data_IF_490966295191
#
_entry.id   IF_490966295191
#
_cell.length_a   1.000
_cell.length_b   1.000
_cell.length_c   1.000
_cell.angle_alpha   90.00
_cell.angle_beta   90.00
_cell.angle_gamma   90.00
#
_symmetry.space_group_name_H-M   'P 1'
#
loop_
_entity.id
_entity.type
_entity.pdbx_description
1 polymer ?
#
# COMPACT_ATOMS: atom_id res chain seq x y z
N UNK A 1 95.31 -14.79 -78.92
CA UNK A 1 95.24 -14.33 -77.23
C UNK A 1 94.03 -13.64 -76.91
N UNK A 2 93.92 -13.82 -75.55
CA UNK A 2 92.23 -13.63 -74.92
C UNK A 2 91.10 -14.16 -74.88
N UNK A 3 90.75 -14.93 -73.82
CA UNK A 3 89.91 -15.62 -73.07
C UNK A 3 88.31 -14.72 -72.90
N UNK A 4 87.18 -15.34 -72.79
CA UNK A 4 86.10 -15.30 -71.85
C UNK A 4 85.09 -16.47 -72.08
N UNK A 5 84.25 -16.61 -70.81
CA UNK A 5 84.01 -15.88 -69.52
C UNK A 5 83.52 -16.92 -68.40
N UNK A 6 83.69 -17.22 -67.44
CA UNK A 6 82.56 -18.08 -66.50
C UNK A 6 81.35 -17.31 -66.48
N UNK A 7 80.35 -17.49 -66.01
CA UNK A 7 78.92 -17.50 -66.10
C UNK A 7 78.61 -17.53 -64.41
N UNK A 8 78.53 -16.12 -64.25
CA UNK A 8 78.41 -15.89 -62.82
C UNK A 8 76.89 -15.98 -62.69
N UNK A 9 76.43 -16.89 -61.56
CA UNK A 9 74.55 -16.83 -60.46
C UNK A 9 74.17 -15.87 -60.27
N UNK A 10 73.25 -15.17 -60.76
CA UNK A 10 72.78 -14.04 -60.28
C UNK A 10 71.80 -14.58 -58.96
N UNK A 11 72.39 -14.20 -57.80
CA UNK A 11 71.32 -13.65 -56.71
C UNK A 11 70.15 -13.18 -57.01
N UNK A 12 69.09 -13.62 -56.18
CA UNK A 12 67.96 -12.68 -56.73
C UNK A 12 67.29 -12.39 -54.82
N UNK A 13 67.03 -11.31 -54.82
CA UNK A 13 66.70 -10.28 -53.46
C UNK A 13 65.21 -11.07 -53.34
N UNK A 14 65.56 -11.24 -51.81
CA UNK A 14 64.44 -11.72 -50.78
C UNK A 14 63.40 -10.64 -50.07
N UNK A 15 62.14 -11.18 -51.23
CA UNK A 15 60.82 -9.85 -50.55
C UNK A 15 60.65 -10.03 -49.26
N UNK A 16 60.57 -8.74 -48.88
CA UNK A 16 60.36 -8.31 -47.85
C UNK A 16 58.56 -8.67 -47.81
N UNK A 17 58.29 -9.13 -46.40
CA UNK A 17 56.80 -9.23 -46.45
C UNK A 17 56.08 -8.30 -45.84
N UNK A 18 55.34 -7.19 -46.10
CA UNK A 18 54.73 -6.01 -45.39
C UNK A 18 54.20 -6.85 -44.15
N UNK A 19 53.79 -5.82 -43.08
CA UNK A 19 53.33 -6.22 -41.74
C UNK A 19 51.27 -6.25 -41.44
N UNK A 20 50.84 -7.23 -41.00
CA UNK A 20 49.13 -7.17 -41.10
C UNK A 20 48.85 -5.84 -40.57
N UNK A 21 47.90 -5.33 -40.64
CA UNK A 21 46.83 -4.05 -40.21
C UNK A 21 45.73 -5.35 -39.67
N UNK A 22 45.91 -4.98 -38.15
CA UNK A 22 44.92 -5.88 -37.36
C UNK A 22 44.07 -4.11 -37.16
N UNK A 23 42.44 -4.39 -37.50
CA UNK A 23 41.49 -3.41 -37.24
C UNK A 23 41.65 -2.78 -35.68
N UNK A 24 41.29 -1.58 -35.75
CA UNK A 24 41.31 -0.98 -33.95
C UNK A 24 39.53 -1.20 -34.37
N UNK A 25 39.46 -2.07 -32.80
CA UNK A 25 38.45 -2.17 -32.25
C UNK A 25 37.81 -0.63 -31.62
N UNK A 26 36.76 0.04 -31.78
CA UNK A 26 36.38 1.10 -31.95
C UNK A 26 35.18 0.65 -30.70
N UNK A 27 35.84 1.06 -29.37
CA UNK A 27 35.12 1.01 -27.92
C UNK A 27 33.68 1.90 -28.47
N UNK A 28 32.93 0.79 -28.16
CA UNK A 28 31.61 1.23 -27.95
C UNK A 28 30.80 1.92 -26.94
N UNK A 29 30.39 3.32 -26.62
CA UNK A 29 29.62 3.39 -25.84
C UNK A 29 28.65 3.62 -25.99
N UNK A 30 27.80 2.47 -24.29
CA UNK A 30 26.14 2.44 -24.77
C UNK A 30 25.83 3.94 -24.68
N UNK A 31 24.40 4.35 -24.90
CA UNK A 31 23.99 5.43 -24.99
C UNK A 31 23.45 5.22 -23.47
N UNK A 32 23.69 6.75 -23.18
CA UNK A 32 23.13 7.13 -21.55
C UNK A 32 21.89 6.67 -21.35
N UNK A 33 21.52 5.92 -20.41
CA UNK A 33 20.49 5.93 -19.80
C UNK A 33 19.33 7.03 -19.53
N UNK A 34 18.56 7.53 -20.10
CA UNK A 34 17.23 8.59 -20.02
C UNK A 34 16.26 8.14 -18.72
N UNK A 35 16.74 8.79 -17.31
CA UNK A 35 15.66 8.99 -16.70
C UNK A 35 14.70 9.01 -17.15
N UNK A 36 13.44 8.02 -16.89
CA UNK A 36 12.33 8.14 -17.49
C UNK A 36 11.65 9.48 -15.90
N UNK A 37 10.84 10.41 -16.13
CA UNK A 37 10.18 11.29 -14.58
C UNK A 37 9.43 9.53 -14.15
N UNK A 38 9.37 9.62 -12.80
CA UNK A 38 8.91 8.86 -11.99
C UNK A 38 7.56 9.31 -12.18
N UNK A 39 6.63 8.69 -12.36
CA UNK A 39 5.36 9.11 -12.07
C UNK A 39 5.34 9.61 -10.75
N UNK A 40 5.19 10.91 -10.39
CA UNK A 40 4.64 11.50 -9.06
C UNK A 40 3.65 10.73 -8.56
N UNK A 41 3.55 9.33 -8.06
CA UNK A 41 2.51 8.91 -7.15
C UNK A 41 1.61 10.47 -6.41
N UNK A 42 0.74 10.76 -6.76
CA UNK A 42 0.05 11.65 -5.84
C UNK A 42 -0.10 11.21 -4.26
N UNK A 43 0.21 11.92 -3.14
CA UNK A 43 0.76 11.52 -1.57
C UNK A 43 -0.46 10.68 -1.44
N UNK A 44 -0.24 9.42 -1.67
CA UNK A 44 -1.44 8.47 -0.98
C UNK A 44 -1.36 8.39 0.11
N UNK A 45 -2.77 8.46 1.43
CA UNK A 45 -2.75 8.43 2.74
C UNK A 45 -3.23 7.27 2.58
N UNK A 46 -2.55 6.00 3.62
CA UNK A 46 -3.20 5.10 3.82
C UNK A 46 -2.63 4.33 5.35
N UNK A 47 -3.71 3.22 5.93
CA UNK A 47 -3.58 3.04 7.41
C UNK A 47 -3.13 1.40 6.94
N UNK A 48 -2.14 1.32 7.89
CA UNK A 48 -2.39 -0.37 8.49
C UNK A 48 -3.19 -1.02 8.70
N UNK A 49 -3.78 -2.19 7.69
CA UNK A 49 -4.98 -2.52 8.15
C UNK A 49 -4.53 -3.62 9.25
N UNK A 50 -5.92 -3.56 10.26
CA UNK A 50 -5.93 -4.71 11.49
C UNK A 50 -5.79 -5.91 11.10
N UNK A 51 -5.61 -6.83 11.69
CA UNK A 51 -6.50 -8.07 11.27
C UNK A 51 -8.09 -8.30 10.73
N UNK A 52 -8.43 -9.05 9.70
CA UNK A 52 -9.98 -9.20 9.37
C UNK A 52 -10.51 -9.94 10.64
N UNK A 53 -11.58 -8.98 11.29
CA UNK A 53 -12.75 -9.50 12.16
C UNK A 53 -14.06 -10.02 11.57
N UNK A 54 -15.08 -11.09 11.11
CA UNK A 54 -15.82 -11.24 10.74
C UNK A 54 -17.31 -10.53 11.44
N UNK A 55 -17.70 -9.73 11.56
CA UNK A 55 -18.92 -9.51 12.26
C UNK A 55 -19.97 -10.63 12.74
N UNK A 56 -20.55 -10.64 13.94
CA UNK A 56 -21.98 -11.16 13.93
C UNK A 56 -22.75 -10.87 13.51
N UNK A 57 -24.16 -11.35 14.11
CA UNK A 57 -25.47 -10.91 13.48
C UNK A 57 -25.54 -9.35 13.84
N UNK A 58 -25.79 -8.16 13.00
CA UNK A 58 -26.25 -7.10 13.86
C UNK A 58 -24.94 -6.09 14.82
N UNK A 59 -23.85 -6.54 14.05
CA UNK A 59 -22.56 -5.95 15.05
C UNK A 59 -21.59 -5.44 14.58
N UNK A 60 -21.72 -4.79 12.88
CA UNK A 60 -20.74 -4.51 12.60
C UNK A 60 -20.23 -3.31 13.27
N UNK A 61 -20.67 -2.43 14.26
CA UNK A 61 -20.46 -1.29 14.93
C UNK A 61 -19.33 -1.68 15.70
N UNK A 62 -19.77 -2.82 16.74
CA UNK A 62 -18.67 -3.69 17.93
C UNK A 62 -17.09 -4.13 16.75
N UNK A 63 -17.56 -4.69 15.83
CA UNK A 63 -16.51 -5.45 14.99
C UNK A 63 -15.48 -4.02 14.57
N UNK A 64 -16.18 -3.58 13.77
CA UNK A 64 -15.60 -2.34 13.20
C UNK A 64 -14.83 -1.36 14.13
N UNK A 65 -15.03 -1.77 15.56
CA UNK A 65 -14.48 -0.64 16.53
C UNK A 65 -13.56 -1.71 17.45
N UNK A 66 -13.97 -2.88 17.09
CA UNK A 66 -12.69 -4.04 17.52
C UNK A 66 -11.81 -4.11 16.45
N UNK A 67 -11.71 -4.08 15.47
CA UNK A 67 -10.67 -3.89 14.01
C UNK A 67 -9.93 -2.84 14.10
N UNK A 68 -10.26 -1.27 14.64
CA UNK A 68 -9.98 -0.13 14.58
C UNK A 68 -9.10 -0.11 15.86
N UNK A 69 -9.59 -0.75 17.21
CA UNK A 69 -8.65 -0.75 18.47
C UNK A 69 -7.35 -1.97 18.05
N UNK A 70 -7.53 -2.90 17.82
CA UNK A 70 -6.23 -3.85 16.97
C UNK A 70 -5.38 -2.52 16.22
N UNK A 71 -5.70 -2.06 15.56
CA UNK A 71 -4.54 -0.78 15.03
C UNK A 71 -3.94 -0.27 16.13
N UNK A 72 -4.24 -0.17 17.52
CA UNK A 72 -3.64 0.69 18.51
C UNK A 72 -2.96 -0.16 19.91
N UNK A 73 -2.96 -2.05 19.08
CA UNK A 73 -2.60 -2.95 20.05
C UNK A 73 -3.51 -4.00 21.09
N UNK A 74 -4.72 -3.10 20.86
CA UNK A 74 -5.71 -3.90 21.85
C UNK A 74 -5.86 -5.39 21.76
N UNK A 75 -6.23 -6.39 22.18
CA UNK A 75 -5.90 -7.63 22.07
C UNK A 75 -7.66 -8.17 22.23
N UNK A 76 -8.64 -7.70 22.31
CA UNK A 76 -9.91 -8.22 22.38
C UNK A 76 -10.37 -8.71 21.22
N UNK A 77 -12.04 -8.44 21.43
CA UNK A 77 -12.79 -9.29 20.47
C UNK A 77 -14.51 -8.42 20.59
N UNK A 78 -14.72 -8.04 19.18
CA UNK A 78 -16.34 -7.72 18.90
C UNK A 78 -17.33 -8.03 20.43
N UNK A 79 -16.92 -9.17 21.12
CA UNK A 79 -17.62 -9.44 22.16
C UNK A 79 -17.46 -8.66 23.28
N UNK A 80 -16.36 -8.63 23.45
CA UNK A 80 -15.89 -7.72 24.56
C UNK A 80 -16.69 -6.32 24.35
N UNK A 81 -16.67 -5.99 23.31
CA UNK A 81 -17.11 -4.16 22.81
C UNK A 81 -18.97 -4.53 23.38
N UNK A 82 -19.86 -5.96 22.21
CA UNK A 82 -20.79 -6.29 22.70
C UNK A 82 -21.63 -6.24 24.05
N UNK A 83 -21.11 -7.29 24.96
CA UNK A 83 -21.63 -7.48 26.01
C UNK A 83 -21.70 -6.42 26.74
N UNK A 84 -20.93 -5.12 26.41
CA UNK A 84 -21.25 -3.22 27.45
C UNK A 84 -22.38 -2.39 26.38
N UNK A 85 -21.96 -2.43 25.33
CA UNK A 85 -22.89 -1.76 24.43
C UNK A 85 -23.97 -1.92 23.48
N UNK A 86 -23.97 -3.38 23.40
CA UNK A 86 -25.01 -4.09 22.97
C UNK A 86 -25.76 -5.08 23.89
N UNK A 87 -26.38 -5.00 24.90
CA UNK A 87 -26.37 -6.07 26.03
C UNK A 87 -28.40 -6.73 25.53
N UNK A 88 -28.47 -6.38 24.76
CA UNK A 88 -30.15 -6.37 23.91
C UNK A 88 -30.08 -7.63 23.26
N UNK A 89 -30.16 -8.60 23.05
CA UNK A 89 -30.66 -9.69 21.89
C UNK A 89 -31.35 -9.58 21.20
N UNK A 90 -31.44 -8.30 20.45
CA UNK A 90 -32.66 -7.92 19.30
C UNK A 90 -32.12 -6.49 18.70
N UNK A 91 -31.64 -5.76 19.72
CA UNK A 91 -31.02 -4.72 18.81
C UNK A 91 -30.27 -4.88 17.27
N UNK A 92 -30.69 -3.81 16.72
CA UNK A 92 -30.08 -4.07 14.87
C UNK A 92 -28.51 -2.33 14.98
N UNK A 93 -28.50 -2.01 15.78
CA UNK A 93 -27.95 -0.93 15.72
C UNK A 93 -26.49 -1.00 17.01
N UNK A 94 -25.60 0.10 16.75
CA UNK A 94 -25.01 0.81 17.80
C UNK A 94 -23.98 1.72 16.96
N UNK A 95 -25.05 3.22 18.09
CA UNK A 95 -24.36 4.07 18.03
C UNK A 95 -23.32 4.57 17.83
N UNK A 96 -22.90 5.52 16.92
CA UNK A 96 -21.07 6.41 17.14
C UNK A 96 -21.12 6.69 19.00
N UNK A 97 -21.67 7.41 19.67
CA UNK A 97 -21.74 7.99 20.93
C UNK A 97 -21.86 6.44 21.67
N UNK A 98 -22.21 5.52 21.40
CA UNK A 98 -22.21 4.44 22.15
C UNK A 98 -20.40 3.71 22.09
N UNK A 99 -20.18 3.93 21.04
CA UNK A 99 -18.98 3.12 20.82
C UNK A 99 -17.91 4.25 21.63
N UNK A 100 -17.91 5.54 21.20
CA UNK A 100 -17.34 6.51 21.64
C UNK A 100 -16.92 6.30 23.48
N UNK A 101 -18.74 6.08 24.50
CA UNK A 101 -18.62 5.68 25.31
C UNK A 101 -18.09 4.51 25.74
N UNK A 102 -18.11 3.54 25.05
CA UNK A 102 -16.87 2.27 25.14
C UNK A 102 -15.51 2.57 25.81
N UNK A 103 -14.70 3.12 24.51
CA UNK A 103 -13.52 3.54 24.56
C UNK A 103 -13.12 4.34 25.98
N UNK A 104 -13.81 5.49 26.28
CA UNK A 104 -13.70 6.44 27.02
C UNK A 104 -13.88 5.47 28.67
N UNK A 105 -14.24 4.52 28.38
CA UNK A 105 -14.48 4.46 29.56
C UNK A 105 -13.81 2.78 30.06
N UNK A 106 -13.23 1.69 28.92
CA UNK A 106 -12.87 0.61 28.86
C UNK A 106 -11.69 0.52 28.38
N UNK A 107 -11.40 1.09 27.56
CA UNK A 107 -10.45 1.44 26.68
C UNK A 107 -8.91 2.02 27.72
N UNK A 108 -9.28 2.97 28.18
CA UNK A 108 -8.14 3.56 29.94
C UNK A 108 -7.13 4.22 29.02
N UNK A 109 -6.57 3.93 27.50
CA UNK A 109 -5.60 4.96 27.14
C UNK A 109 -5.60 5.72 26.25
N UNK A 110 -7.20 5.01 24.63
CA UNK A 110 -7.07 6.08 24.01
C UNK A 110 -8.39 6.88 24.24
N UNK A 111 -8.05 8.01 23.21
CA UNK A 111 -9.10 8.94 23.30
C UNK A 111 -9.86 8.69 21.67
N UNK A 112 -11.25 9.07 21.72
CA UNK A 112 -12.05 9.18 20.82
C UNK A 112 -12.91 10.30 20.66
N UNK A 113 -13.27 10.73 19.39
CA UNK A 113 -14.02 11.83 18.95
C UNK A 113 -15.01 11.01 17.78
N UNK A 114 -16.76 11.56 18.25
CA UNK A 114 -17.43 11.53 17.05
C UNK A 114 -18.05 12.92 16.64
N UNK A 115 -18.20 12.83 14.83
CA UNK A 115 -18.71 14.16 14.68
C UNK A 115 -19.39 13.51 13.45
N UNK A 116 -20.65 14.53 13.72
CA UNK A 116 -21.58 14.31 12.53
C UNK A 116 -21.31 15.84 11.40
N UNK A 117 -21.88 15.15 9.87
CA UNK A 117 -21.63 15.61 8.68
C UNK A 117 -20.34 16.11 8.02
N UNK A 118 -19.08 14.82 8.19
CA UNK A 118 -18.18 14.62 7.73
C UNK A 118 -18.09 15.11 5.92
N UNK A 119 -16.96 15.29 5.40
CA UNK A 119 -17.19 15.28 4.23
C UNK A 119 -15.56 14.94 3.84
N UNK A 120 -15.54 14.19 2.15
CA UNK A 120 -14.68 13.64 1.75
C UNK A 120 -13.14 14.19 1.88
N UNK A 121 -13.44 15.61 2.02
CA UNK A 121 -11.86 16.44 1.88
C UNK A 121 -11.33 16.00 3.51
N UNK A 122 -12.44 16.06 4.56
CA UNK A 122 -12.19 15.96 5.86
C UNK A 122 -11.49 14.35 6.26
N UNK A 123 -12.16 13.48 5.73
CA UNK A 123 -11.73 12.22 5.48
C UNK A 123 -10.36 12.21 4.91
N UNK A 124 -9.98 12.36 4.03
CA UNK A 124 -8.99 12.56 3.11
C UNK A 124 -7.96 12.86 4.62
N UNK A 125 -7.74 14.12 5.18
CA UNK A 125 -6.87 15.05 5.96
C UNK A 125 -7.06 14.00 7.22
N UNK A 126 -7.74 13.49 8.14
CA UNK A 126 -7.71 12.82 9.37
C UNK A 126 -6.46 11.42 8.59
N UNK A 127 -6.87 10.78 7.82
CA UNK A 127 -6.53 9.14 6.94
C UNK A 127 -4.58 9.79 7.25
N UNK A 128 -4.58 10.95 6.48
CA UNK A 128 -3.43 11.73 5.81
C UNK A 128 -2.45 11.66 7.30
N UNK A 129 -3.56 12.37 8.59
CA UNK A 129 -2.63 12.78 9.13
C UNK A 129 -2.71 11.30 10.46
N UNK A 130 -2.40 9.96 9.88
CA UNK A 130 -2.32 8.88 10.65
C UNK A 130 -3.86 8.36 11.82
N UNK A 131 -4.86 9.46 11.75
CA UNK A 131 -6.37 8.78 12.75
C UNK A 131 -7.34 7.81 11.91
N UNK A 132 -6.88 7.07 12.02
CA UNK A 132 -8.18 5.97 11.83
C UNK A 132 -9.49 6.74 12.34
N UNK A 133 -10.71 5.97 11.23
CA UNK A 133 -12.09 6.54 11.10
C UNK A 133 -13.06 6.00 10.91
N UNK A 134 -13.74 5.76 11.63
CA UNK A 134 -15.06 4.72 11.34
C UNK A 134 -16.14 5.65 10.81
N UNK A 135 -16.47 4.87 9.81
CA UNK A 135 -18.01 6.05 8.59
C UNK A 135 -19.10 5.08 9.62
N UNK A 136 -19.94 5.75 10.07
CA UNK A 136 -21.61 5.69 9.95
C UNK A 136 -21.92 5.21 8.76
N UNK A 137 -22.61 4.73 8.30
CA UNK A 137 -23.06 4.40 6.65
C UNK A 137 -25.08 3.53 7.37
N UNK A 138 -25.75 4.61 6.80
CA UNK A 138 -26.93 4.11 6.46
C UNK A 138 -26.92 3.36 4.93
N UNK A 139 -27.80 1.55 5.62
CA UNK A 139 -28.32 1.04 4.76
C UNK A 139 -29.46 1.15 4.78
N UNK A 140 -29.93 1.41 3.57
CA UNK A 140 -31.24 1.95 3.53
C UNK A 140 -32.47 0.82 4.05
N UNK A 141 -33.15 0.85 5.11
CA UNK A 141 -33.60 -0.02 5.95
C UNK A 141 -35.16 0.46 5.51
N UNK A 142 -35.87 -0.89 5.25
CA UNK A 142 -37.09 -0.72 4.86
C UNK A 142 -38.28 -0.07 6.26
N UNK A 143 -38.89 0.63 5.83
CA UNK A 143 -39.71 1.46 7.20
C UNK A 143 -40.41 0.53 7.81
N UNK A 144 -40.43 -0.39 6.87
CA UNK A 144 -41.60 -1.70 7.48
C UNK A 144 -40.60 -2.61 8.99
N UNK A 145 -39.43 -3.08 8.77
CA UNK A 145 -38.70 -3.59 9.09
C UNK A 145 -38.29 -3.28 10.68
N UNK A 146 -38.77 -2.46 11.64
CA UNK A 146 -38.89 -1.61 12.35
C UNK A 146 -39.22 -3.00 13.23
N UNK A 147 -38.64 -4.84 13.53
CA UNK A 147 -38.84 -6.07 13.78
C UNK A 147 -38.82 -5.89 15.11
N UNK A 148 -38.48 -4.28 15.88
CA UNK A 148 -38.50 -4.73 17.67
C UNK A 148 -39.35 -3.11 17.53
N UNK A 149 -40.09 -3.12 19.05
CA UNK A 149 -40.63 -1.89 19.37
C UNK A 149 -39.76 -0.68 19.82
N UNK A 150 -38.22 -0.95 20.23
CA UNK A 150 -37.41 0.21 20.92
C UNK A 150 -35.99 0.36 19.35
N UNK A 151 -36.34 -0.24 18.42
CA UNK A 151 -35.40 -0.22 17.26
C UNK A 151 -34.91 1.62 17.05
N UNK A 152 -33.95 1.74 17.34
CA UNK A 152 -33.26 3.29 17.19
C UNK A 152 -32.53 3.46 15.68
N UNK A 153 -33.38 2.92 14.84
CA UNK A 153 -32.90 3.40 13.06
C UNK A 153 -32.16 4.59 13.19
#
# INVERSE_FOLDING_TARGET
>A
MSPPRSRTRRNRPSRRVPPSHQPRRRKYSPPRSRRHPRSRRLPQAALASPPYEKQTPNNCGPAALSMMLHMFGWNGSQKDISDVIKPVTGDRNVNPEEMAYWVRNYAGWLRIEYRVGGDLATLKRLIAAGYPVIVEGTTSLNPDDTGWPDDDL
#
